data_IF_538729642799
#
_entry.id   IF_538729642799
#
_cell.length_a   1.000
_cell.length_b   1.000
_cell.length_c   1.000
_cell.angle_alpha   90.00
_cell.angle_beta   90.00
_cell.angle_gamma   90.00
#
_symmetry.space_group_name_H-M   'P 1'
#
loop_
_entity.id
_entity.type
_entity.pdbx_description
1 polymer ?
#
# COMPACT_ATOMS: atom_id res chain seq x y z
N UNK A 1 -18.28 14.03 -9.79
CA UNK A 1 -16.32 13.68 -10.17
C UNK A 1 -16.28 13.51 -11.11
N UNK A 2 -14.57 13.98 -11.18
CA UNK A 2 -13.84 13.81 -12.82
C UNK A 2 -13.00 12.37 -11.80
N UNK A 3 -12.77 11.29 -12.47
CA UNK A 3 -11.76 10.51 -12.27
C UNK A 3 -10.96 10.21 -13.47
N UNK A 4 -9.63 10.34 -12.93
CA UNK A 4 -8.49 9.72 -14.06
C UNK A 4 -7.43 8.60 -13.35
N UNK A 5 -6.99 7.80 -14.38
CA UNK A 5 -6.18 6.98 -13.86
C UNK A 5 -4.68 7.11 -14.35
N UNK A 6 -3.51 7.04 -14.01
CA UNK A 6 -2.20 6.53 -14.70
C UNK A 6 -2.03 5.62 -14.53
N UNK A 7 -1.60 4.80 -15.46
CA UNK A 7 -1.48 3.29 -15.34
C UNK A 7 0.23 3.03 -15.44
N UNK A 8 1.33 4.01 -15.85
CA UNK A 8 2.34 3.71 -16.15
C UNK A 8 3.22 5.14 -15.35
N UNK A 9 4.52 4.80 -14.97
CA UNK A 9 5.42 5.86 -14.72
C UNK A 9 5.41 6.89 -15.80
N UNK A 10 6.08 8.20 -15.37
CA UNK A 10 6.26 9.04 -16.59
C UNK A 10 4.82 9.71 -17.54
N UNK A 11 4.17 9.22 -16.78
CA UNK A 11 2.54 9.77 -17.32
C UNK A 11 1.60 11.01 -16.16
N UNK A 12 1.08 11.94 -16.90
CA UNK A 12 0.61 13.06 -15.96
C UNK A 12 -0.87 12.96 -16.22
N UNK A 13 -1.35 13.33 -15.50
CA UNK A 13 -3.19 13.52 -15.26
C UNK A 13 -2.85 15.09 -15.08
N UNK A 14 -3.49 16.07 -15.99
CA UNK A 14 -4.00 17.69 -15.46
C UNK A 14 -5.23 18.02 -15.18
N UNK A 15 -5.29 18.30 -14.06
CA UNK A 15 -6.50 18.84 -13.06
C UNK A 15 -6.65 20.23 -13.02
N UNK A 16 -7.60 20.55 -13.47
CA UNK A 16 -8.01 22.08 -13.77
C UNK A 16 -9.53 21.78 -12.55
N UNK A 17 -9.39 22.98 -11.76
CA UNK A 17 -10.75 23.21 -10.76
C UNK A 17 -11.28 24.69 -10.74
N UNK A 18 -12.50 24.97 -10.31
CA UNK A 18 -12.81 26.66 -11.06
C UNK A 18 -13.42 27.02 -9.42
N UNK A 19 -13.26 26.25 -8.44
CA UNK A 19 -13.59 26.37 -6.86
C UNK A 19 -12.70 25.38 -6.08
N UNK A 20 -12.41 26.18 -4.94
CA UNK A 20 -11.59 25.56 -3.64
C UNK A 20 -12.31 24.11 -3.58
N UNK A 21 -11.19 22.92 -3.80
CA UNK A 21 -11.50 21.51 -4.08
C UNK A 21 -10.71 20.64 -3.47
N UNK A 22 -10.86 19.40 -3.15
CA UNK A 22 -10.03 18.62 -2.72
C UNK A 22 -9.57 17.59 -3.47
N UNK A 23 -8.11 17.40 -4.12
CA UNK A 23 -7.62 15.61 -4.74
C UNK A 23 -7.35 14.97 -3.89
N UNK A 24 -8.31 13.90 -3.78
CA UNK A 24 -7.66 12.70 -3.46
C UNK A 24 -6.89 11.66 -4.39
N UNK A 25 -5.69 11.02 -4.32
CA UNK A 25 -4.96 10.29 -4.58
C UNK A 25 -4.71 9.00 -4.29
N UNK A 26 -5.62 7.72 -4.76
CA UNK A 26 -5.79 6.33 -4.85
C UNK A 26 -4.47 5.50 -4.99
N UNK A 27 -3.42 4.92 -4.50
CA UNK A 27 -2.72 3.96 -5.51
C UNK A 27 -3.14 2.50 -5.18
N UNK A 28 -3.51 1.87 -6.10
CA UNK A 28 -3.79 0.34 -6.03
C UNK A 28 -3.15 -0.52 -6.77
N UNK A 29 -2.39 -1.41 -5.71
CA UNK A 29 -1.11 -2.46 -6.59
C UNK A 29 -1.96 -2.85 -7.69
N UNK A 30 -1.18 -3.01 -8.51
CA UNK A 30 -1.75 -3.78 -10.11
C UNK A 30 -1.59 -5.48 -9.97
N UNK A 31 -1.37 -5.98 -8.49
CA UNK A 31 -1.81 -7.21 -8.78
C UNK A 31 -1.98 -7.77 -7.07
N UNK A 32 -2.42 -8.74 -6.77
CA UNK A 32 -2.34 -8.87 -5.36
C UNK A 32 -1.08 -9.51 -4.77
N UNK A 33 -1.28 -8.76 -3.08
CA UNK A 33 0.27 -8.60 -2.71
C UNK A 33 1.24 -7.85 -2.99
N UNK A 34 1.06 -6.91 -4.27
CA UNK A 34 1.80 -5.88 -5.02
C UNK A 34 2.33 -5.02 -4.32
N UNK A 35 3.24 -3.59 -4.34
CA UNK A 35 3.37 -2.45 -3.63
C UNK A 35 2.53 -1.61 -4.17
N UNK A 36 2.63 -0.77 -3.30
CA UNK A 36 1.56 0.46 -3.46
C UNK A 36 2.61 1.73 -3.92
N UNK A 37 3.89 1.65 -3.92
CA UNK A 37 5.18 2.32 -3.86
C UNK A 37 5.19 3.05 -5.33
N UNK A 38 4.40 4.22 -4.82
CA UNK A 38 4.31 5.30 -6.25
C UNK A 38 4.94 6.78 -5.90
N UNK A 39 5.61 7.27 -6.56
CA UNK A 39 6.14 9.01 -6.31
C UNK A 39 5.27 10.08 -7.02
N UNK A 40 4.60 10.40 -6.74
CA UNK A 40 3.27 11.53 -7.21
C UNK A 40 3.90 12.94 -6.98
N UNK A 41 4.29 13.51 -8.03
CA UNK A 41 4.78 14.64 -7.72
C UNK A 41 3.01 15.66 -8.55
N UNK A 42 2.88 16.65 -7.79
CA UNK A 42 1.75 17.99 -7.53
C UNK A 42 2.28 18.97 -8.20
N UNK A 43 2.32 19.35 -9.28
CA UNK A 43 2.53 20.69 -9.55
C UNK A 43 2.02 21.64 -10.13
N UNK A 44 1.72 22.95 -9.41
CA UNK A 44 0.89 24.04 -10.15
C UNK A 44 1.39 24.09 -11.52
N UNK A 45 0.26 24.04 -12.21
CA UNK A 45 0.57 24.85 -14.26
C UNK A 45 -0.18 26.12 -14.00
N UNK A 46 1.06 26.58 -13.60
CA UNK A 46 1.14 28.06 -13.90
C UNK A 46 1.76 28.51 -15.56
N UNK A 47 0.42 29.08 -16.61
CA UNK A 47 1.35 29.93 -17.85
C UNK A 47 2.04 30.76 -17.54
N UNK A 48 3.75 30.50 -17.21
CA UNK A 48 4.65 31.37 -17.40
C UNK A 48 4.86 32.46 -16.05
N UNK A 49 5.16 32.54 -15.21
CA UNK A 49 6.01 33.30 -14.14
C UNK A 49 6.73 32.65 -12.95
N UNK A 50 8.16 33.54 -12.74
CA UNK A 50 8.37 32.49 -11.65
C UNK A 50 8.07 32.74 -10.33
N UNK A 51 8.09 31.96 -9.25
CA UNK A 51 7.35 31.93 -7.96
C UNK A 51 8.67 32.40 -6.87
N UNK A 52 7.83 33.70 -6.28
CA UNK A 52 8.77 34.31 -5.35
C UNK A 52 8.31 33.40 -4.02
N UNK A 53 9.52 33.79 -3.19
CA UNK A 53 10.31 33.09 -2.40
C UNK A 53 8.82 33.50 -1.26
N UNK A 54 8.57 31.91 0.06
CA UNK A 54 7.43 32.34 1.12
C UNK A 54 8.30 32.88 2.37
N UNK A 55 7.45 34.20 2.97
CA UNK A 55 8.14 35.19 3.80
C UNK A 55 7.51 34.22 4.90
N UNK A 56 8.37 34.12 5.88
CA UNK A 56 7.83 34.15 7.58
C UNK A 56 6.68 33.24 8.09
N UNK A 57 7.13 32.38 8.30
CA UNK A 57 6.58 31.32 9.76
C UNK A 57 6.48 32.34 10.99
N UNK A 58 5.16 31.70 11.79
CA UNK A 58 5.09 32.98 13.39
C UNK A 58 5.30 31.17 13.79
N UNK A 59 6.14 31.62 14.89
CA UNK A 59 6.63 30.40 15.80
C UNK A 59 5.31 30.01 16.74
N UNK A 60 4.74 28.77 16.98
CA UNK A 60 3.45 28.60 17.83
C UNK A 60 4.13 27.63 18.86
N UNK A 61 4.07 27.90 20.40
CA UNK A 61 4.61 27.38 21.50
C UNK A 61 3.54 25.63 21.94
N UNK A 62 3.99 24.57 22.34
CA UNK A 62 3.68 23.54 22.59
C UNK A 62 2.76 23.45 23.80
N UNK A 63 1.22 23.04 23.68
CA UNK A 63 0.46 23.09 24.29
C UNK A 63 0.42 21.46 24.93
N UNK A 64 0.62 21.32 26.36
CA UNK A 64 1.05 20.00 26.29
C UNK A 64 -0.73 19.40 26.78
N UNK A 65 -1.43 18.20 26.33
CA UNK A 65 -2.70 17.65 26.94
C UNK A 65 -1.75 16.37 27.29
N UNK A 66 -2.73 15.73 28.42
CA UNK A 66 -2.47 14.92 29.15
C UNK A 66 -2.69 13.23 28.86
N UNK A 67 -1.77 12.44 28.79
CA UNK A 67 -1.56 10.82 29.12
C UNK A 67 -3.42 10.02 29.67
N UNK A 68 -4.00 9.76 28.53
CA UNK A 68 -4.98 8.84 28.16
C UNK A 68 -4.51 7.00 28.11
N UNK A 69 -4.49 6.58 29.36
CA UNK A 69 -4.03 5.50 28.80
C UNK A 69 -5.27 4.20 28.25
N UNK A 70 -5.47 4.14 27.38
CA UNK A 70 -5.98 3.16 26.69
C UNK A 70 -5.07 1.75 26.10
N UNK A 71 -5.44 0.80 27.60
CA UNK A 71 -4.83 -0.63 27.19
C UNK A 71 -5.45 -1.00 25.94
N UNK A 72 -4.95 -2.02 25.06
CA UNK A 72 -5.92 -2.46 24.32
C UNK A 72 -5.51 -4.01 25.01
N UNK A 73 -6.58 -4.92 24.59
CA UNK A 73 -6.71 -6.48 24.83
C UNK A 73 -6.03 -7.14 24.47
N UNK A 74 -5.75 -8.47 25.02
CA UNK A 74 -5.04 -9.60 24.90
C UNK A 74 -4.94 -9.44 23.40
N UNK A 75 -3.93 -9.52 22.44
CA UNK A 75 -3.86 -9.84 21.28
C UNK A 75 -2.33 -8.84 20.40
N UNK A 76 -1.59 -8.39 21.36
CA UNK A 76 -0.77 -7.22 20.93
C UNK A 76 0.77 -8.14 21.13
N UNK A 77 0.89 -9.57 21.57
CA UNK A 77 2.01 -9.90 21.69
C UNK A 77 3.26 -10.22 20.46
N UNK A 78 2.56 -10.79 19.45
CA UNK A 78 3.79 -11.56 18.47
C UNK A 78 4.43 -10.63 17.60
N UNK A 79 3.69 -9.24 16.90
CA UNK A 79 4.35 -8.72 16.43
C UNK A 79 5.62 -7.44 16.99
N UNK A 80 5.26 -6.91 18.01
CA UNK A 80 6.32 -6.03 19.13
C UNK A 80 7.61 -6.29 18.67
N UNK A 81 7.88 -7.73 18.60
CA UNK A 81 9.70 -8.11 18.64
C UNK A 81 10.10 -7.75 17.49
N UNK A 82 9.93 -7.49 16.68
CA UNK A 82 10.43 -6.57 15.04
C UNK A 82 11.29 -5.61 15.12
N UNK A 83 12.46 -5.90 15.92
CA UNK A 83 13.79 -4.94 15.40
C UNK A 83 14.20 -4.86 14.26
N UNK A 84 14.52 -3.17 13.90
CA UNK A 84 15.22 -2.67 12.93
C UNK A 84 16.20 -2.24 13.35
N UNK A 85 17.94 -2.49 12.87
CA UNK A 85 18.69 -2.64 13.03
C UNK A 85 19.70 -1.70 11.35
N UNK A 86 20.47 -0.18 12.16
CA UNK A 86 21.19 0.12 11.24
C UNK A 86 22.75 0.77 11.36
N UNK A 87 23.27 0.48 10.22
CA UNK A 87 24.27 1.69 10.90
C UNK A 87 24.15 3.26 10.23
N UNK A 88 24.52 3.92 11.42
CA UNK A 88 24.07 5.40 11.06
C UNK A 88 25.10 6.01 11.01
N UNK A 89 25.46 6.84 9.64
CA UNK A 89 26.80 7.72 9.62
C UNK A 89 26.94 8.97 10.60
N UNK A 90 28.20 8.56 11.54
CA UNK A 90 28.15 9.53 12.75
C UNK A 90 27.34 8.98 13.95
N UNK A 91 26.24 8.02 14.12
CA UNK A 91 26.22 7.31 15.49
C UNK A 91 26.61 6.12 15.68
N UNK A 92 26.97 5.31 14.57
CA UNK A 92 27.77 4.12 14.52
C UNK A 92 25.88 3.19 14.59
N UNK A 93 25.98 1.77 14.47
CA UNK A 93 24.56 0.63 15.17
C UNK A 93 23.55 1.65 15.90
N UNK A 94 22.31 2.18 15.41
CA UNK A 94 21.29 1.98 16.04
C UNK A 94 19.87 1.23 15.78
N UNK A 95 19.80 0.53 16.67
CA UNK A 95 18.34 -0.28 16.72
C UNK A 95 17.54 0.54 17.40
N UNK A 96 16.23 0.01 16.70
CA UNK A 96 14.75 0.51 17.01
C UNK A 96 13.82 -0.64 16.90
N UNK A 97 12.61 -0.33 17.96
CA UNK A 97 11.61 -1.69 17.46
C UNK A 97 10.66 -0.93 16.50
N UNK A 98 9.60 -1.90 16.09
CA UNK A 98 8.56 -2.04 15.17
C UNK A 98 8.16 -0.28 15.10
N UNK A 99 7.55 0.29 14.15
CA UNK A 99 7.00 2.01 14.14
C UNK A 99 8.08 3.02 14.55
N UNK A 100 9.31 2.89 14.69
CA UNK A 100 10.04 3.93 15.57
C UNK A 100 11.12 4.03 14.38
N UNK A 101 11.24 5.46 14.43
CA UNK A 101 12.16 5.53 12.83
C UNK A 101 13.47 5.80 13.50
N UNK A 102 14.90 5.09 12.75
CA UNK A 102 16.39 5.30 12.40
C UNK A 102 16.26 6.33 11.67
N UNK A 103 16.94 7.24 12.01
CA UNK A 103 17.25 8.79 12.00
C UNK A 103 15.76 9.53 11.66
N UNK A 104 15.78 10.33 10.61
CA UNK A 104 14.15 10.37 10.08
C UNK A 104 14.14 12.27 10.22
N UNK A 105 12.80 12.50 10.41
CA UNK A 105 12.59 14.20 10.59
C UNK A 105 13.34 14.75 11.36
N UNK A 106 13.36 14.36 12.94
CA UNK A 106 13.83 15.30 13.72
C UNK A 106 15.29 15.13 13.75
N UNK A 107 16.07 14.15 13.05
CA UNK A 107 17.64 14.41 12.91
C UNK A 107 17.96 13.33 11.52
N UNK A 108 17.75 13.89 10.43
CA UNK A 108 18.02 13.08 9.31
C UNK A 108 19.76 12.90 9.26
N UNK A 109 20.29 11.59 9.15
CA UNK A 109 21.67 11.14 8.74
C UNK A 109 21.79 9.92 8.02
N UNK A 110 22.59 9.81 7.06
CA UNK A 110 23.15 8.57 5.99
C UNK A 110 23.11 7.34 6.42
N UNK A 111 21.90 6.44 6.74
CA UNK A 111 22.27 5.04 6.53
C UNK A 111 22.87 4.08 5.39
N UNK A 112 23.88 3.66 6.25
CA UNK A 112 24.71 2.85 5.43
C UNK A 112 24.34 1.14 5.04
N UNK A 113 23.66 0.37 5.98
CA UNK A 113 23.00 -0.66 5.83
C UNK A 113 22.08 -1.15 6.88
N UNK A 114 21.49 -1.93 7.28
CA UNK A 114 20.57 -2.82 7.46
C UNK A 114 20.45 -3.87 7.87
N UNK A 115 20.13 -4.18 9.47
CA UNK A 115 19.23 -5.81 10.08
C UNK A 115 18.42 -5.87 10.18
N UNK A 116 17.88 -6.57 10.14
CA UNK A 116 16.39 -6.93 10.78
C UNK A 116 16.33 -8.36 11.96
N UNK A 117 15.64 -8.28 13.17
CA UNK A 117 15.59 -9.24 14.47
C UNK A 117 14.22 -9.67 14.48
N UNK A 118 13.93 -10.29 14.38
CA UNK A 118 12.74 -10.92 15.16
C UNK A 118 12.30 -12.10 15.75
N UNK A 119 12.58 -12.68 16.97
CA UNK A 119 12.83 -13.56 17.43
C UNK A 119 11.60 -14.51 17.69
N UNK A 120 10.26 -13.61 17.93
CA UNK A 120 9.04 -14.65 17.74
C UNK A 120 8.21 -14.32 16.00
N UNK A 121 9.34 -14.43 15.33
CA UNK A 121 8.63 -14.72 14.12
C UNK A 121 7.78 -15.45 13.79
N UNK A 122 6.23 -15.20 13.59
CA UNK A 122 5.15 -16.41 12.98
C UNK A 122 6.13 -17.72 12.30
N UNK A 123 5.80 -18.99 12.54
CA UNK A 123 6.53 -19.97 11.84
C UNK A 123 6.29 -20.01 10.40
N UNK A 124 4.61 -19.87 9.95
CA UNK A 124 4.18 -19.63 8.54
C UNK A 124 4.83 -18.49 7.87
N UNK A 125 6.04 -17.71 8.64
CA UNK A 125 5.98 -16.30 8.16
C UNK A 125 7.41 -16.31 7.40
N UNK A 126 8.30 -16.07 6.31
CA UNK A 126 9.50 -15.63 5.76
C UNK A 126 9.84 -14.05 5.28
N UNK A 127 10.90 -14.01 6.24
CA UNK A 127 11.51 -11.83 5.84
C UNK A 127 12.50 -12.26 5.28
N UNK A 128 12.52 -11.81 4.11
CA UNK A 128 13.67 -11.34 3.26
C UNK A 128 14.07 -9.91 3.03
N UNK A 129 14.96 -9.26 2.79
CA UNK A 129 15.60 -7.83 2.67
C UNK A 129 16.65 -7.65 1.89
N UNK A 130 16.71 -7.08 0.80
CA UNK A 130 18.20 -6.69 0.41
C UNK A 130 17.90 -4.92 0.39
N UNK A 131 19.71 -4.24 -0.28
CA UNK A 131 19.85 -2.75 0.14
C UNK A 131 20.31 -2.86 -1.77
N UNK A 132 20.04 -1.45 -1.74
CA UNK A 132 20.42 -0.78 -2.81
C UNK A 132 21.32 0.22 -3.21
N UNK A 133 22.65 0.25 -3.66
CA UNK A 133 23.69 1.60 -3.67
C UNK A 133 23.38 2.31 -4.68
N UNK A 134 23.93 3.53 -4.88
CA UNK A 134 23.70 4.75 -5.78
C UNK A 134 24.73 4.03 -6.72
N UNK A 135 25.87 3.15 -6.46
CA UNK A 135 26.59 2.40 -7.96
C UNK A 135 27.15 1.29 -7.28
N UNK A 136 27.12 -0.09 -7.85
CA UNK A 136 26.76 -1.06 -7.63
C UNK A 136 28.19 -1.62 -6.64
N UNK A 137 27.71 -2.81 -5.46
CA UNK A 137 28.54 -2.60 -4.59
C UNK A 137 28.43 -4.44 -4.78
N UNK A 138 29.63 -5.18 -3.35
CA UNK A 138 29.06 -6.54 -3.11
C UNK A 138 28.14 -6.38 -2.34
N UNK A 139 26.89 -7.35 -2.57
CA UNK A 139 25.73 -7.58 -2.14
C UNK A 139 24.77 -6.64 -2.07
N UNK A 140 24.74 -5.52 -3.66
CA UNK A 140 23.98 -4.59 -4.21
C UNK A 140 22.90 -5.47 -4.39
N UNK A 141 21.03 -5.39 -4.03
CA UNK A 141 20.24 -6.35 -4.42
C UNK A 141 20.36 -7.62 -4.03
N UNK A 142 21.24 -7.92 -3.41
CA UNK A 142 21.19 -9.35 -2.81
C UNK A 142 19.97 -9.88 -1.54
N UNK A 143 19.24 -10.25 -1.78
CA UNK A 143 18.55 -10.84 -0.48
C UNK A 143 18.79 -11.85 0.18
N UNK A 144 18.77 -11.56 1.47
CA UNK A 144 19.59 -11.92 2.65
C UNK A 144 18.18 -12.38 3.76
N UNK A 145 18.37 -13.11 4.48
CA UNK A 145 17.17 -13.64 5.57
C UNK A 145 17.34 -12.77 6.95
N UNK A 146 16.52 -12.80 7.45
CA UNK A 146 16.10 -12.03 9.04
C UNK A 146 17.59 -12.55 9.72
N UNK A 147 18.12 -11.51 10.19
CA UNK A 147 19.41 -11.57 11.56
C UNK A 147 20.25 -11.59 10.11
N UNK A 148 20.85 -11.32 9.00
CA UNK A 148 21.87 -11.07 8.32
C UNK A 148 22.03 -10.12 8.07
N UNK A 149 23.11 -8.41 8.63
CA UNK A 149 23.09 -7.47 7.97
C UNK A 149 23.34 -7.01 6.54
N UNK A 150 22.52 -6.54 5.98
CA UNK A 150 22.72 -6.10 4.66
C UNK A 150 23.27 -4.70 4.43
N UNK A 151 24.41 -4.33 3.87
CA UNK A 151 24.97 -3.36 3.53
C UNK A 151 26.52 -2.94 4.07
N UNK A 152 26.71 -1.66 4.56
CA UNK A 152 28.04 -1.68 4.94
C UNK A 152 28.25 -0.77 6.54
N UNK A 153 29.51 -0.87 6.97
CA UNK A 153 29.47 -0.44 8.22
C UNK A 153 30.72 -0.02 8.13
N UNK A 154 30.73 1.93 8.44
CA UNK A 154 31.86 2.63 8.41
C UNK A 154 32.58 2.64 7.25
N UNK A 155 31.85 2.51 6.39
CA UNK A 155 32.63 2.43 4.98
C UNK A 155 32.39 3.88 4.25
N UNK A 156 31.48 5.06 4.79
CA UNK A 156 30.14 5.84 4.22
C UNK A 156 29.72 5.87 3.10
N UNK A 157 29.11 4.77 2.67
CA UNK A 157 28.32 3.72 1.68
C UNK A 157 27.14 3.99 1.82
N UNK A 158 26.62 5.06 1.66
CA UNK A 158 25.20 5.13 1.91
C UNK A 158 23.96 4.59 0.80
N UNK A 159 23.19 3.55 1.88
CA UNK A 159 21.93 3.01 0.85
C UNK A 159 21.35 3.96 0.19
N UNK A 160 20.62 3.68 -0.98
CA UNK A 160 19.52 4.60 -1.46
C UNK A 160 18.45 3.73 -2.15
N UNK A 161 18.29 2.73 -1.38
CA UNK A 161 16.99 1.94 -1.31
C UNK A 161 16.79 0.63 -0.88
N UNK A 162 16.06 0.01 -0.56
CA UNK A 162 15.97 -1.44 -0.35
C UNK A 162 14.64 -2.08 -0.77
N UNK A 163 14.59 -3.74 -0.30
CA UNK A 163 13.62 -4.07 -1.03
C UNK A 163 13.35 -5.47 0.57
N UNK A 164 12.11 -5.22 0.93
CA UNK A 164 11.63 -6.19 1.89
C UNK A 164 10.45 -6.65 1.48
N UNK A 165 10.12 -8.49 1.45
CA UNK A 165 9.44 -9.51 0.74
C UNK A 165 9.31 -9.95 2.30
N UNK A 166 8.45 -10.51 2.12
CA UNK A 166 7.25 -11.60 2.75
C UNK A 166 7.00 -13.02 2.49
N UNK A 167 6.91 -13.55 2.86
CA UNK A 167 6.59 -14.94 1.99
C UNK A 167 6.05 -16.11 2.98
N UNK A 168 5.10 -17.08 2.83
CA UNK A 168 5.06 -18.49 3.67
C UNK A 168 3.22 -18.58 3.27
N UNK A 169 2.83 -19.73 4.12
CA UNK A 169 1.73 -19.48 3.97
C UNK A 169 0.70 -18.45 4.51
N UNK A 170 1.36 -17.89 6.11
CA UNK A 170 0.24 -16.92 6.69
C UNK A 170 0.67 -15.66 6.07
N UNK A 171 1.23 -15.32 4.90
CA UNK A 171 1.47 -13.96 4.37
C UNK A 171 0.43 -13.06 4.08
N UNK A 172 -0.84 -13.59 3.75
CA UNK A 172 -1.68 -13.14 3.56
C UNK A 172 -2.13 -12.13 4.78
N UNK A 173 -1.64 -12.49 5.91
CA UNK A 173 -2.11 -11.83 7.47
C UNK A 173 -1.53 -11.32 7.44
N UNK A 174 -0.18 -10.56 6.74
CA UNK A 174 0.69 -9.27 6.81
C UNK A 174 0.63 -8.80 6.09
N UNK A 175 1.13 -6.99 6.12
CA UNK A 175 1.48 -6.53 5.45
C UNK A 175 2.84 -5.42 5.79
N UNK A 176 3.70 -5.41 5.35
CA UNK A 176 4.87 -4.47 5.73
C UNK A 176 4.42 -3.19 5.35
N UNK A 177 4.75 -2.36 6.29
CA UNK A 177 4.63 -1.25 5.79
C UNK A 177 5.97 -0.65 6.19
N UNK A 178 6.30 0.92 5.31
CA UNK A 178 7.43 1.46 5.70
C UNK A 178 7.52 3.16 5.37
N UNK A 179 7.56 3.40 5.91
CA UNK A 179 7.71 5.38 5.90
C UNK A 179 9.54 5.53 5.73
N UNK A 180 9.80 6.54 4.58
CA UNK A 180 11.45 6.43 3.93
C UNK A 180 11.50 7.87 3.80
N UNK A 181 12.54 8.70 4.05
CA UNK A 181 13.13 10.08 3.60
C UNK A 181 14.28 9.35 2.84
N UNK A 182 14.37 10.17 1.80
CA UNK A 182 15.72 10.30 1.07
C UNK A 182 16.48 11.25 1.13
N UNK A 183 17.59 11.95 0.86
CA UNK A 183 17.53 13.26 1.04
C UNK A 183 17.63 14.14 -0.42
N UNK A 184 16.72 15.13 0.24
CA UNK A 184 16.02 16.26 -1.39
C UNK A 184 14.87 15.43 -1.59
N UNK A 185 14.82 14.52 -1.21
CA UNK A 185 13.34 13.84 -1.46
C UNK A 185 11.94 14.24 -0.31
N UNK A 186 10.78 14.27 -0.83
CA UNK A 186 9.56 14.19 0.31
C UNK A 186 9.39 13.11 0.87
N UNK A 187 8.82 12.28 2.12
CA UNK A 187 8.89 11.17 2.56
C UNK A 187 7.87 10.41 1.61
N UNK A 188 8.08 9.26 1.79
CA UNK A 188 7.40 8.36 0.75
C UNK A 188 7.29 7.33 1.90
N UNK A 189 5.52 6.81 1.96
CA UNK A 189 5.35 5.66 2.68
C UNK A 189 4.67 4.64 1.40
N UNK A 190 5.26 3.68 1.85
CA UNK A 190 4.74 2.50 1.13
C UNK A 190 4.18 0.89 1.96
N UNK A 191 3.01 -0.08 1.25
CA UNK A 191 2.68 -1.11 2.38
C UNK A 191 2.28 -2.48 1.12
N UNK A 192 2.64 -3.55 1.86
CA UNK A 192 2.67 -4.77 0.65
C UNK A 192 3.07 -5.87 1.38
N UNK A 193 3.24 -7.39 0.45
CA UNK A 193 3.74 -8.17 1.15
C UNK A 193 5.11 -8.08 0.61
N UNK A 194 5.33 -7.33 -0.58
CA UNK A 194 6.63 -6.95 -1.38
C UNK A 194 6.84 -5.27 -1.09
N UNK A 195 7.55 -4.62 -0.85
CA UNK A 195 7.71 -3.62 -0.85
C UNK A 195 9.17 -3.07 -1.97
N UNK A 196 8.97 -2.33 -2.45
CA UNK A 196 10.75 -1.61 -3.36
C UNK A 196 10.49 -0.67 -3.06
N UNK A 197 11.47 0.17 -2.62
CA UNK A 197 11.88 1.59 -2.11
C UNK A 197 12.79 2.81 -2.62
N UNK A 198 13.18 3.11 -3.15
CA UNK A 198 14.28 4.02 -3.83
C UNK A 198 14.07 5.50 -3.91
N UNK A 199 14.63 6.34 -3.56
CA UNK A 199 15.02 7.33 -3.95
C UNK A 199 14.59 7.82 -5.69
N UNK A 200 13.88 8.39 -5.86
CA UNK A 200 13.89 9.47 -7.05
C UNK A 200 14.69 9.08 -8.37
N UNK A 201 15.88 9.24 -8.44
CA UNK A 201 16.71 9.01 -9.39
C UNK A 201 17.78 7.61 -8.89
N UNK A 202 17.31 7.28 -7.99
CA UNK A 202 18.00 6.18 -7.19
C UNK A 202 19.65 6.48 -6.17
N UNK A 203 19.68 7.72 -6.51
CA UNK A 203 21.19 8.00 -6.37
C UNK A 203 20.78 8.77 -5.00
N UNK A 204 19.56 8.95 -4.28
CA UNK A 204 19.30 9.92 -3.38
C UNK A 204 20.02 9.17 -1.59
N UNK A 205 20.36 9.32 -0.92
CA UNK A 205 21.51 8.85 0.30
C UNK A 205 19.76 8.25 0.81
N UNK A 206 19.61 7.03 1.69
CA UNK A 206 18.16 7.07 2.66
C UNK A 206 19.00 7.90 4.09
N UNK A 207 17.94 8.32 4.37
CA UNK A 207 18.47 9.25 5.45
C UNK A 207 17.13 9.44 7.00
N UNK A 208 16.06 8.47 6.51
CA UNK A 208 15.15 7.97 7.49
C UNK A 208 14.51 6.83 7.18
N UNK A 209 14.51 5.65 8.00
CA UNK A 209 13.75 4.60 8.11
C UNK A 209 12.64 4.39 9.20
N UNK A 210 11.47 4.13 8.82
CA UNK A 210 10.76 3.42 9.97
C UNK A 210 10.16 2.43 9.02
N UNK A 211 10.19 0.78 9.78
CA UNK A 211 9.22 -0.22 9.40
C UNK A 211 8.34 -0.89 10.40
N UNK A 212 7.16 -1.35 9.87
CA UNK A 212 6.11 -2.06 10.72
C UNK A 212 6.06 -3.25 10.32
N UNK A 213 5.37 -4.03 10.61
CA UNK A 213 4.17 -5.25 10.09
C UNK A 213 3.24 -5.16 10.79
N UNK A 214 1.60 -5.06 10.35
CA UNK A 214 0.55 -5.24 10.38
C UNK A 214 -0.18 -5.97 9.83
N UNK A 215 -1.06 -6.85 11.02
CA UNK A 215 -1.60 -7.86 10.70
C UNK A 215 -2.76 -7.56 10.10
N UNK A 216 -3.42 -7.49 8.55
CA UNK A 216 -4.15 -7.82 7.55
C UNK A 216 -5.22 -8.44 8.27
N UNK A 217 -5.67 -7.44 9.43
CA UNK A 217 -7.26 -8.62 9.84
C UNK A 217 -7.95 -8.11 8.43
N UNK A 218 -8.53 -9.79 7.56
CA UNK A 218 -9.02 -9.78 7.02
C UNK A 218 -10.94 -9.37 7.46
N UNK A 219 -11.35 -8.23 6.82
CA UNK A 219 -12.42 -7.51 7.39
C UNK A 219 -12.89 -8.58 6.32
N UNK A 220 -13.67 -9.49 7.27
CA UNK A 220 -14.89 -10.74 6.62
C UNK A 220 -16.17 -9.59 6.66
N UNK A 221 -15.99 -9.77 4.77
CA UNK A 221 -17.38 -8.71 4.10
C UNK A 221 -18.26 -9.30 5.06
N UNK A 222 -19.05 -7.76 5.95
CA UNK A 222 -20.49 -8.54 6.42
C UNK A 222 -21.49 -9.42 5.73
N UNK A 223 -21.35 -11.04 6.08
CA UNK A 223 -21.89 -11.73 5.55
C UNK A 223 -23.45 -11.08 4.98
N UNK A 224 -23.60 -10.26 3.76
CA UNK A 224 -24.88 -9.85 3.31
C UNK A 224 -25.94 -10.44 3.96
N UNK A 225 -26.67 -9.79 4.70
CA UNK A 225 -27.81 -10.37 5.54
C UNK A 225 -28.85 -11.09 4.55
N UNK A 226 -28.35 -12.75 4.48
CA UNK A 226 -29.30 -13.48 3.57
C UNK A 226 -30.52 -13.04 3.33
N UNK A 227 -30.65 -12.52 2.20
CA UNK A 227 -32.03 -11.72 1.70
C UNK A 227 -32.93 -13.37 2.08
N UNK A 228 -34.12 -13.56 2.73
CA UNK A 228 -34.85 -14.92 2.87
C UNK A 228 -35.40 -15.16 1.30
N UNK A 229 -34.60 -16.47 0.67
CA UNK A 229 -34.93 -16.83 -0.74
C UNK A 229 -36.72 -16.57 -0.55
N UNK A 230 -37.08 -15.83 -1.14
CA UNK A 230 -38.34 -15.76 -1.22
C UNK A 230 -38.92 -17.34 -2.27
N UNK A 231 -39.54 -18.00 -1.92
CA UNK A 231 -39.96 -19.27 -1.77
C UNK A 231 -41.07 -18.60 -3.58
N UNK A 232 -40.89 -19.63 -4.34
CA UNK A 232 -41.93 -18.69 -5.70
C UNK A 232 -43.22 -20.08 -5.19
N UNK A 233 -44.15 -20.27 -5.19
CA UNK A 233 -44.94 -21.16 -4.74
C UNK A 233 -44.94 -21.94 -6.28
N UNK A 234 -44.42 -23.64 -6.12
CA UNK A 234 -44.88 -24.47 -6.43
C UNK A 234 -46.25 -24.32 -7.06
N UNK A 235 -46.72 -24.46 -8.31
CA UNK A 235 -47.77 -24.65 -9.00
C UNK A 235 -47.23 -25.21 -10.39
N UNK A 236 -47.24 -26.67 -10.61
CA UNK A 236 -46.69 -27.70 -11.15
C UNK A 236 -48.33 -28.66 -11.10
N UNK A 237 -49.20 -28.43 -12.54
CA UNK A 237 -50.00 -29.40 -12.97
C UNK A 237 -49.22 -30.07 -13.87
N UNK A 238 -49.52 -31.16 -13.98
CA UNK A 238 -48.48 -32.18 -15.18
C UNK A 238 -50.08 -32.39 -16.34
N UNK A 239 -49.27 -32.20 -17.38
CA UNK A 239 -50.20 -32.09 -18.65
C UNK A 239 -49.00 -33.45 -19.35
N UNK A 240 -50.26 -34.69 -18.88
CA UNK A 240 -49.13 -36.15 -20.04
C UNK A 240 -50.77 -35.59 -21.18
N UNK A 241 -49.79 -35.83 -22.21
CA UNK A 241 -50.47 -37.14 -23.38
C UNK A 241 -52.04 -36.08 -24.59
N UNK A 242 -51.41 -36.00 -25.52
CA UNK A 242 -52.33 -36.50 -26.75
C UNK A 242 -53.27 -36.57 -27.14
N UNK A 243 -54.54 -36.21 -27.88
CA UNK A 243 -54.90 -36.19 -28.88
C UNK A 243 -55.29 -35.53 -29.72
N UNK A 244 -55.26 -35.57 -31.35
CA UNK A 244 -55.49 -34.56 -32.59
C UNK A 244 -56.70 -34.25 -32.32
N UNK A 245 -57.58 -32.92 -32.38
CA UNK A 245 -58.79 -32.88 -33.43
C UNK A 245 -59.08 -32.24 -34.26
N UNK A 246 -59.26 -32.88 -35.24
CA UNK A 246 -60.05 -32.08 -36.86
C UNK A 246 -61.11 -31.74 -36.68
N UNK A 247 -61.46 -30.11 -37.12
CA UNK A 247 -62.76 -30.30 -37.75
C UNK A 247 -62.53 -29.06 -38.94
N UNK A 248 -63.70 -29.71 -39.93
CA UNK A 248 -64.04 -29.45 -41.11
C UNK A 248 -64.70 -28.08 -41.30
N UNK A 249 -64.74 -27.43 -42.47
CA UNK A 249 -65.14 -26.33 -43.46
C UNK A 249 -66.49 -26.43 -42.75
N UNK A 250 -67.24 -25.74 -42.89
CA UNK A 250 -68.58 -24.68 -43.50
C UNK A 250 -67.89 -23.43 -44.41
N UNK A 251 -68.74 -23.52 -45.90
CA UNK A 251 -68.97 -23.03 -46.87
C UNK A 251 -70.44 -22.16 -46.59
N UNK A 252 -70.90 -21.30 -47.03
CA UNK A 252 -72.43 -20.73 -47.26
C UNK A 252 -71.57 -19.15 -47.82
N UNK A 253 -71.31 -18.32 -48.63
CA UNK A 253 -72.01 -18.03 -50.36
C UNK A 253 -72.73 -17.52 -50.03
N UNK A 254 -72.43 -16.10 -50.95
CA UNK A 254 -73.72 -15.13 -51.57
C UNK A 254 -74.53 -14.42 -51.07
N UNK A 255 -74.60 -13.02 -51.27
CA UNK A 255 -74.33 -12.37 -52.67
C UNK A 255 -75.06 -10.80 -51.91
N UNK A 256 -74.75 -10.22 -52.93
CA UNK A 256 -75.22 -8.33 -53.38
C UNK A 256 -75.49 -7.40 -52.68
N UNK A 257 -75.15 -6.26 -52.28
CA UNK A 257 -75.14 -4.95 -52.93
C UNK A 257 -76.80 -3.90 -52.47
N UNK A 258 -76.49 -2.86 -51.23
CA UNK A 258 -78.07 -1.79 -51.47
C UNK A 258 -76.62 -0.84 -51.81
#
# INVERSE_FOLDING_TARGET
>A
MVNGTLFAPETALVVSVARPSRLIVEVTAGRAGGSTAANIKIEPLTQGQPVGQPAGQPVAQPVSQPVDTYEPEAGAGELDDLKLLAHVAGLGDVTVGANAWIAGPSAPARIEGIGLEWPNMPHDLNLQYAVKFARPQRGDNQFVPIGTFAGTRGRALAITGFSLEATGPGVDRYAISAETIFLGAPALRVSGNRIVVSGPSGREPLVGLKLNLEERRVQAAPLAPQQPRRVEPVNQIPRLEGRVRVFRSRQSAAKTAG
#
